data_IF_306641191228
#
_entry.id   IF_306641191228
#
_cell.length_a   1.000
_cell.length_b   1.000
_cell.length_c   1.000
_cell.angle_alpha   90.00
_cell.angle_beta   90.00
_cell.angle_gamma   90.00
#
_symmetry.space_group_name_H-M   'P 1'
#
loop_
_entity.id
_entity.type
_entity.pdbx_description
1 polymer ?
#
# COMPACT_ATOMS: atom_id res chain seq x y z
N UNK A 1 6.01 -9.58 28.04
CA UNK A 1 4.98 -9.11 28.68
C UNK A 1 5.77 -8.49 30.15
N UNK A 2 6.69 -8.75 30.53
CA UNK A 2 6.55 -8.34 32.08
C UNK A 2 8.33 -7.96 31.96
N UNK A 3 8.46 -6.49 32.37
CA UNK A 3 9.57 -5.73 32.72
C UNK A 3 9.93 -5.03 31.30
N UNK A 4 8.49 -4.67 30.36
CA UNK A 4 8.44 -3.56 29.63
C UNK A 4 7.47 -2.56 29.89
N UNK A 5 8.30 -1.18 30.08
CA UNK A 5 7.25 -0.25 30.31
C UNK A 5 5.36 0.22 28.95
N UNK A 6 4.87 0.28 29.50
CA UNK A 6 3.46 0.26 29.41
C UNK A 6 3.16 0.95 27.49
N UNK A 7 2.44 0.70 26.40
CA UNK A 7 2.64 0.77 25.29
C UNK A 7 2.74 2.56 24.90
N UNK A 8 1.73 3.00 25.81
CA UNK A 8 2.23 3.80 25.58
C UNK A 8 3.44 5.41 26.06
N UNK A 9 3.84 4.93 26.87
CA UNK A 9 5.33 5.06 27.20
C UNK A 9 6.29 5.22 26.51
N UNK A 10 6.26 3.56 25.70
CA UNK A 10 6.77 3.49 24.52
C UNK A 10 6.52 4.67 23.37
N UNK A 11 5.37 5.06 23.21
CA UNK A 11 5.13 5.51 21.95
C UNK A 11 5.39 6.90 22.31
N UNK A 12 4.83 7.27 23.56
CA UNK A 12 5.84 8.37 23.85
C UNK A 12 7.11 9.15 23.61
N UNK A 13 8.24 7.64 24.22
CA UNK A 13 9.56 8.09 23.87
C UNK A 13 9.98 8.14 22.58
N UNK A 14 9.37 7.37 21.28
CA UNK A 14 9.74 7.18 20.04
C UNK A 14 9.24 8.43 19.54
N UNK A 15 7.74 9.41 20.05
CA UNK A 15 7.62 10.38 19.44
C UNK A 15 8.35 11.23 19.92
N UNK A 16 9.31 11.36 21.42
CA UNK A 16 9.92 12.54 21.63
C UNK A 16 10.92 12.11 21.01
N UNK A 17 11.57 11.28 20.60
CA UNK A 17 13.14 10.88 19.54
C UNK A 17 12.40 11.24 18.52
N UNK A 18 11.35 11.37 17.24
CA UNK A 18 10.98 11.96 16.76
C UNK A 18 11.19 13.30 16.46
N UNK A 19 11.63 14.20 15.86
CA UNK A 19 12.41 15.31 15.57
C UNK A 19 10.58 16.16 14.43
N UNK A 20 11.27 17.50 14.42
CA UNK A 20 10.03 18.32 13.87
C UNK A 20 9.94 17.35 12.11
N UNK A 21 8.77 17.49 12.14
CA UNK A 21 8.64 17.34 10.44
C UNK A 21 8.94 17.94 10.08
N UNK A 22 9.95 17.46 9.03
CA UNK A 22 11.09 18.15 7.86
C UNK A 22 10.11 18.40 6.57
N UNK A 23 9.86 20.18 6.27
CA UNK A 23 9.04 20.76 5.27
C UNK A 23 9.85 19.63 3.99
N UNK A 24 8.76 19.77 3.26
CA UNK A 24 9.13 18.48 1.89
C UNK A 24 9.18 17.11 2.11
N UNK A 25 9.60 16.27 3.48
CA UNK A 25 9.82 15.18 3.60
C UNK A 25 8.65 14.40 3.63
N UNK A 26 8.22 13.75 2.58
CA UNK A 26 6.88 13.03 2.61
C UNK A 26 7.64 11.23 2.53
N UNK A 27 6.60 10.40 3.58
CA UNK A 27 6.94 8.84 3.66
C UNK A 27 7.48 8.43 1.70
N UNK A 28 8.41 7.62 1.40
CA UNK A 28 8.58 7.51 0.35
C UNK A 28 7.57 6.50 -0.27
N UNK A 29 6.41 6.65 -1.14
CA UNK A 29 5.51 6.43 -1.53
C UNK A 29 5.74 5.17 -2.82
N UNK A 30 6.90 5.25 -3.17
CA UNK A 30 7.45 4.73 -4.35
C UNK A 30 7.00 3.46 -4.49
N UNK A 31 7.14 2.53 -3.29
CA UNK A 31 6.72 1.30 -3.41
C UNK A 31 4.63 0.75 -3.19
N UNK A 32 4.42 2.03 -2.39
CA UNK A 32 2.90 2.07 -2.63
C UNK A 32 2.08 2.45 -3.97
N UNK A 33 2.79 3.26 -4.59
CA UNK A 33 2.26 3.59 -5.90
C UNK A 33 3.05 2.72 -6.60
N UNK A 34 3.74 1.91 -6.73
CA UNK A 34 4.04 0.70 -7.60
C UNK A 34 3.08 -0.97 -7.38
N UNK A 35 2.91 -0.78 -6.47
CA UNK A 35 1.81 -1.99 -6.22
C UNK A 35 0.49 -1.30 -6.43
N UNK A 36 -0.19 -0.11 -6.40
CA UNK A 36 -1.20 0.39 -6.90
C UNK A 36 -1.87 0.06 -8.48
N UNK A 37 -0.09 0.91 -8.92
CA UNK A 37 -0.81 0.99 -10.75
C UNK A 37 -0.96 -0.31 -10.95
N UNK A 38 0.42 -1.35 -10.73
CA UNK A 38 0.18 -2.95 -10.74
C UNK A 38 -0.81 -3.66 -10.71
N UNK A 39 -1.52 -3.69 -9.23
CA UNK A 39 -3.41 -4.07 -9.10
C UNK A 39 -3.82 -3.76 -9.58
N UNK A 40 -4.50 -2.23 -9.97
CA UNK A 40 -5.32 -1.60 -10.88
C UNK A 40 -4.91 -2.65 -12.56
N UNK A 41 -3.95 -2.16 -12.66
CA UNK A 41 -3.36 -2.61 -14.26
C UNK A 41 -3.67 -4.57 -14.67
N UNK A 42 -3.75 -5.14 -13.52
CA UNK A 42 -4.16 -6.51 -13.31
C UNK A 42 -5.33 -6.78 -13.50
N UNK A 43 -6.55 -6.17 -12.51
CA UNK A 43 -7.80 -5.93 -12.73
C UNK A 43 -8.41 -5.25 -14.08
N UNK A 44 -7.51 -4.36 -14.59
CA UNK A 44 -8.32 -3.70 -16.07
C UNK A 44 -7.75 -5.13 -17.11
N UNK A 45 -6.89 -5.38 -16.69
CA UNK A 45 -6.18 -6.56 -17.99
C UNK A 45 -7.25 -7.68 -18.20
N UNK A 46 -7.38 -8.01 -17.01
CA UNK A 46 -8.33 -9.10 -16.67
C UNK A 46 -9.89 -9.26 -17.21
N UNK A 47 -10.20 -8.12 -16.71
CA UNK A 47 -11.50 -7.93 -17.23
C UNK A 47 -11.58 -7.59 -18.64
N UNK A 48 -10.75 -7.25 -19.23
CA UNK A 48 -10.72 -6.83 -20.98
C UNK A 48 -10.38 -8.01 -21.39
N UNK A 49 -9.68 -9.37 -20.89
CA UNK A 49 -9.61 -10.48 -20.94
C UNK A 49 -11.02 -10.90 -21.32
N UNK A 50 -11.54 -11.26 -19.85
CA UNK A 50 -12.63 -11.94 -19.81
C UNK A 50 -13.78 -11.23 -21.22
N UNK A 51 -14.22 -10.23 -21.25
CA UNK A 51 -14.96 -9.15 -21.71
C UNK A 51 -14.58 -9.77 -23.30
N UNK A 52 -13.75 -9.64 -23.97
CA UNK A 52 -13.02 -10.04 -24.85
C UNK A 52 -13.64 -11.43 -25.58
N UNK A 53 -13.09 -12.53 -24.46
CA UNK A 53 -13.88 -14.00 -24.33
C UNK A 53 -15.38 -13.41 -24.35
N UNK A 54 -15.83 -13.08 -23.92
CA UNK A 54 -17.27 -13.36 -24.08
C UNK A 54 -18.59 -12.60 -25.39
N UNK A 55 -17.39 -11.68 -25.87
CA UNK A 55 -17.94 -11.05 -27.20
C UNK A 55 -16.97 -11.78 -28.53
N UNK A 56 -16.12 -11.97 -28.48
CA UNK A 56 -15.22 -12.74 -29.57
C UNK A 56 -14.37 -14.04 -29.75
N UNK A 57 -15.19 -15.02 -28.37
CA UNK A 57 -14.99 -16.39 -28.19
C UNK A 57 -16.24 -17.18 -28.17
N UNK A 58 -17.06 -17.69 -29.45
CA UNK A 58 -18.32 -19.01 -29.49
C UNK A 58 -17.92 -19.69 -28.79
N UNK A 59 -17.20 -19.90 -27.56
CA UNK A 59 -16.78 -21.80 -27.29
C UNK A 59 -16.83 -22.73 -28.02
N UNK A 60 -16.32 -23.78 -27.74
CA UNK A 60 -16.30 -24.97 -28.40
C UNK A 60 -17.97 -25.33 -28.60
#
# INVERSE_FOLDING_TARGET
MFGRPPIEERIAARQRERGPLKPGKVFPHAPAKMLFFFGIGVVVITHLIALSMYFFDPGP
#
